data_IF_839612805588
#
_entry.id   IF_839612805588
#
_cell.length_a   1.000
_cell.length_b   1.000
_cell.length_c   1.000
_cell.angle_alpha   90.00
_cell.angle_beta   90.00
_cell.angle_gamma   90.00
#
_symmetry.space_group_name_H-M   'P 1'
#
loop_
_entity.id
_entity.type
_entity.pdbx_description
1 polymer ?
#
# COMPACT_ATOMS: atom_id res chain seq x y z
N UNK A 1 -5.06 0.70 16.34
CA UNK A 1 -4.41 -0.48 17.28
C UNK A 1 -4.02 -1.73 16.26
N UNK A 2 -5.52 -2.35 15.37
CA UNK A 2 -5.16 -3.36 14.68
C UNK A 2 -3.89 -3.20 13.52
N UNK A 3 -3.79 -2.27 12.93
CA UNK A 3 -3.00 -1.84 12.15
C UNK A 3 -1.31 -2.06 12.54
N UNK A 4 -1.47 -1.37 13.82
CA UNK A 4 -0.35 -1.63 14.53
C UNK A 4 0.44 -2.76 15.27
N UNK A 5 -0.47 -3.52 15.24
CA UNK A 5 -0.69 -4.74 15.71
C UNK A 5 0.23 -5.90 14.31
N UNK A 6 -0.47 -5.38 13.19
CA UNK A 6 -0.44 -5.86 11.82
C UNK A 6 0.92 -5.49 11.25
N UNK A 7 1.52 -4.20 11.40
CA UNK A 7 3.21 -3.74 11.01
C UNK A 7 4.22 -4.78 11.80
N UNK A 8 4.05 -5.85 12.88
CA UNK A 8 4.85 -7.06 13.02
C UNK A 8 6.15 -6.63 13.52
N UNK A 9 7.42 -7.37 13.18
CA UNK A 9 8.64 -7.39 12.70
C UNK A 9 9.13 -5.75 12.72
N UNK A 10 8.35 -4.87 12.10
CA UNK A 10 8.77 -3.41 11.79
C UNK A 10 8.43 -2.48 12.82
N UNK A 11 7.49 -3.37 13.96
CA UNK A 11 7.55 -2.33 15.28
C UNK A 11 7.69 -3.20 16.62
N UNK A 12 8.30 -3.92 16.45
CA UNK A 12 8.79 -5.20 17.35
C UNK A 12 8.46 -4.62 19.00
N UNK A 13 8.70 -3.69 19.55
CA UNK A 13 8.20 -3.07 20.82
C UNK A 13 7.10 -2.87 21.27
N UNK A 14 6.57 -2.51 20.08
CA UNK A 14 4.99 -2.31 20.48
C UNK A 14 4.12 -3.98 19.86
N UNK A 15 5.14 -4.68 19.55
CA UNK A 15 4.28 -6.27 19.40
C UNK A 15 4.68 -7.37 20.31
N UNK A 16 5.45 -6.91 21.52
CA UNK A 16 6.00 -7.33 22.74
C UNK A 16 5.30 -6.58 23.54
N UNK A 17 4.59 -5.75 24.06
CA UNK A 17 3.72 -5.56 24.84
C UNK A 17 2.33 -6.04 24.42
N UNK A 18 1.96 -6.14 23.41
CA UNK A 18 1.11 -6.46 22.82
C UNK A 18 0.63 -7.92 23.10
N UNK A 19 1.66 -8.70 23.23
CA UNK A 19 1.88 -10.25 23.76
C UNK A 19 1.88 -10.20 24.99
N UNK A 20 2.47 -9.52 25.74
CA UNK A 20 2.57 -9.20 27.61
C UNK A 20 1.14 -8.71 27.85
N UNK A 21 0.32 -7.29 27.14
CA UNK A 21 -1.01 -7.05 27.74
C UNK A 21 -1.96 -8.06 27.30
N UNK A 22 -2.38 -8.17 25.72
CA UNK A 22 -3.33 -8.75 25.37
C UNK A 22 -3.41 -10.72 25.25
N UNK A 23 -4.31 -10.77 26.69
CA UNK A 23 -4.88 -12.27 26.76
C UNK A 23 -5.32 -13.05 25.48
N UNK A 24 -4.35 -14.19 24.93
CA UNK A 24 -4.47 -14.47 23.53
C UNK A 24 -4.09 -13.99 22.65
N UNK A 25 -3.01 -13.01 22.52
CA UNK A 25 -2.72 -12.75 21.33
C UNK A 25 -1.51 -13.73 21.03
N UNK A 26 -0.71 -14.64 21.88
CA UNK A 26 0.06 -14.83 21.94
C UNK A 26 -0.44 -16.52 20.74
N UNK A 27 -1.70 -16.53 20.76
CA UNK A 27 -2.53 -17.79 20.34
C UNK A 27 -2.68 -17.50 18.74
N UNK A 28 -2.35 -16.02 18.10
CA UNK A 28 -2.76 -16.19 16.55
C UNK A 28 -1.15 -16.73 16.19
N UNK A 29 -1.46 -17.48 15.13
CA UNK A 29 -0.21 -17.81 14.56
C UNK A 29 0.58 -16.68 13.52
N UNK A 30 -0.56 -15.80 13.07
CA UNK A 30 0.18 -14.79 11.97
C UNK A 30 -0.22 -13.33 12.62
N UNK A 31 0.35 -12.60 12.74
CA UNK A 31 -0.08 -11.23 13.16
C UNK A 31 -0.71 -10.30 12.40
N UNK A 32 -0.74 -10.97 10.89
CA UNK A 32 -1.83 -10.39 9.46
C UNK A 32 -3.10 -10.78 9.92
N UNK A 33 -3.36 -11.72 10.33
CA UNK A 33 -4.88 -12.08 10.76
C UNK A 33 -5.74 -11.09 11.65
N UNK A 34 -4.87 -10.36 12.62
CA UNK A 34 -5.41 -8.97 13.13
C UNK A 34 -6.42 -7.72 11.77
N UNK A 35 -5.68 -7.77 10.65
CA UNK A 35 -5.90 -7.61 9.63
C UNK A 35 -7.50 -7.55 9.19
N UNK A 36 -8.22 -8.49 9.93
CA UNK A 36 -9.53 -9.26 9.22
C UNK A 36 -10.86 -8.49 9.92
N UNK A 37 -10.21 -8.30 11.40
CA UNK A 37 -11.05 -6.96 12.17
C UNK A 37 -11.13 -5.58 11.61
N UNK A 38 -9.92 -4.90 10.37
CA UNK A 38 -10.11 -3.89 9.44
C UNK A 38 -10.82 -4.33 8.93
N UNK A 39 -10.64 -5.19 7.63
CA UNK A 39 -11.23 -5.40 6.70
C UNK A 39 -13.12 -5.30 7.07
N UNK A 40 -13.40 -5.76 7.82
CA UNK A 40 -15.01 -5.48 8.49
C UNK A 40 -15.09 -4.06 8.83
N UNK A 41 -14.37 -3.85 9.98
CA UNK A 41 -14.70 -2.43 10.42
C UNK A 41 -14.58 -1.29 9.59
N UNK A 42 -13.82 -1.00 8.27
CA UNK A 42 -13.75 -0.32 7.51
C UNK A 42 -14.86 0.26 6.57
N UNK A 43 -15.74 -1.03 5.65
CA UNK A 43 -16.62 -1.13 4.94
C UNK A 43 -17.72 -0.74 6.14
N UNK A 44 -18.34 -1.03 7.38
CA UNK A 44 -19.44 -1.02 8.31
C UNK A 44 -19.44 0.35 8.85
N UNK A 45 -18.12 1.06 9.15
CA UNK A 45 -18.62 2.31 9.48
C UNK A 45 -18.26 3.44 7.59
N UNK A 46 -18.22 2.91 6.74
CA UNK A 46 -18.06 3.54 5.37
C UNK A 46 -19.89 3.62 5.79
N UNK A 47 -20.58 2.26 5.59
CA UNK A 47 -21.85 2.07 5.37
C UNK A 47 -22.53 3.31 6.43
N UNK A 48 -22.23 2.95 7.72
CA UNK A 48 -22.57 4.13 8.79
C UNK A 48 -22.50 5.34 8.79
N UNK A 49 -21.67 6.05 8.14
CA UNK A 49 -21.51 7.32 7.57
C UNK A 49 -22.41 7.90 6.38
N UNK A 50 -22.64 7.23 5.31
CA UNK A 50 -23.22 6.98 4.23
C UNK A 50 -25.08 7.04 4.76
N UNK A 51 -25.14 6.05 6.02
CA UNK A 51 -26.56 6.09 6.69
C UNK A 51 -26.85 7.68 6.94
N UNK A 52 -26.20 7.94 8.18
CA UNK A 52 -26.13 9.19 8.78
C UNK A 52 -25.67 10.85 7.87
N UNK A 53 -25.16 10.91 6.28
CA UNK A 53 -25.43 11.33 5.31
C UNK A 53 -26.59 11.24 4.82
N UNK A 54 -27.46 10.35 4.57
CA UNK A 54 -28.77 10.06 3.86
C UNK A 54 -29.83 10.66 4.89
N UNK A 55 -29.79 10.51 6.25
CA UNK A 55 -30.61 10.87 7.03
C UNK A 55 -30.21 12.48 7.42
N UNK A 56 -29.48 13.28 6.68
CA UNK A 56 -29.40 14.74 6.37
C UNK A 56 -28.50 15.01 8.40
N UNK A 57 -28.00 14.28 9.25
CA UNK A 57 -27.61 14.76 10.28
C UNK A 57 -26.38 15.44 10.45
N UNK A 58 -25.91 15.62 9.14
CA UNK A 58 -24.04 15.77 8.82
C UNK A 58 -24.09 17.30 8.14
N UNK A 59 -23.97 18.72 8.97
CA UNK A 59 -24.10 19.63 8.21
C UNK A 59 -23.12 19.97 7.21
N UNK A 60 -23.41 20.38 6.32
CA UNK A 60 -22.79 20.70 5.10
C UNK A 60 -21.56 21.01 4.70
N UNK A 61 -21.34 22.21 5.98
CA UNK A 61 -19.91 22.52 5.77
C UNK A 61 -18.72 21.47 6.44
N UNK A 62 -19.22 20.99 7.73
CA UNK A 62 -18.72 19.78 8.38
C UNK A 62 -18.46 18.55 7.04
N UNK A 63 -19.21 18.17 6.07
CA UNK A 63 -19.28 17.06 5.51
C UNK A 63 -18.32 17.36 4.46
N UNK A 64 -18.21 18.61 3.59
CA UNK A 64 -17.20 19.16 2.76
C UNK A 64 -15.80 19.21 3.37
N UNK A 65 -15.45 20.18 4.51
CA UNK A 65 -14.21 20.20 5.30
C UNK A 65 -14.02 18.74 5.32
N UNK A 66 -14.56 17.58 5.47
CA UNK A 66 -13.98 16.36 6.40
C UNK A 66 -13.35 15.41 4.73
N UNK A 67 -14.42 15.39 3.94
CA UNK A 67 -14.18 15.06 2.61
C UNK A 67 -12.78 15.56 2.00
N UNK A 68 -12.81 17.17 1.59
CA UNK A 68 -11.54 17.50 1.57
C UNK A 68 -9.93 17.23 2.04
N UNK A 69 -10.45 17.39 3.39
CA UNK A 69 -9.44 16.79 4.47
C UNK A 69 -8.82 15.17 3.72
N UNK A 70 -9.83 14.58 4.08
CA UNK A 70 -9.80 13.02 3.58
C UNK A 70 -9.00 12.90 2.35
N UNK A 71 -9.84 13.47 1.37
CA UNK A 71 -9.45 13.43 -0.28
C UNK A 71 -8.20 13.90 -0.41
N UNK A 72 -7.77 15.03 0.42
CA UNK A 72 -6.50 15.62 0.45
C UNK A 72 -5.30 14.86 0.65
N UNK A 73 -5.36 14.36 1.56
CA UNK A 73 -4.08 13.67 2.69
C UNK A 73 -4.26 12.30 1.81
N UNK A 74 -4.86 11.65 1.81
CA UNK A 74 -5.13 10.41 0.68
C UNK A 74 -4.36 10.36 -0.56
N UNK A 75 -4.90 11.29 -1.22
CA UNK A 75 -4.77 11.87 -2.38
C UNK A 75 -3.83 12.39 -2.80
N UNK A 76 -3.38 13.34 -1.77
CA UNK A 76 -1.43 13.89 -1.56
C UNK A 76 -0.54 12.68 -1.47
N UNK A 77 -1.31 11.93 -0.52
CA UNK A 77 -0.57 11.05 -0.23
C UNK A 77 0.02 9.87 -1.68
N UNK A 78 -1.48 9.72 -2.59
CA UNK A 78 -1.22 9.11 -3.38
C UNK A 78 -0.25 9.48 -4.62
N UNK A 79 -0.51 11.02 -4.64
CA UNK A 79 -0.10 11.41 -5.80
C UNK A 79 1.70 11.84 -5.71
N UNK A 80 2.12 11.76 -4.46
CA UNK A 80 3.30 11.55 -3.90
C UNK A 80 4.40 10.39 -4.50
N UNK A 81 3.64 9.31 -4.07
CA UNK A 81 3.94 8.21 -4.47
C UNK A 81 4.07 7.97 -6.08
N UNK A 82 3.24 8.51 -6.69
CA UNK A 82 2.76 8.26 -8.13
C UNK A 82 4.31 9.15 -8.70
N UNK A 83 4.21 10.77 -8.38
CA UNK A 83 5.17 11.18 -8.97
C UNK A 83 6.44 10.77 -8.39
N UNK A 84 6.95 10.58 -7.20
CA UNK A 84 8.40 10.87 -6.36
C UNK A 84 8.51 9.68 -6.14
N UNK A 85 7.82 8.11 -5.76
CA UNK A 85 7.80 6.90 -5.34
C UNK A 85 9.19 6.37 -5.71
N UNK A 86 9.55 6.44 -6.86
CA UNK A 86 11.15 5.72 -7.10
C UNK A 86 12.03 6.27 -6.75
N UNK A 87 11.66 7.86 -6.41
CA UNK A 87 13.13 8.64 -5.31
C UNK A 87 13.32 7.95 -3.75
N UNK A 88 11.92 7.56 -3.37
CA UNK A 88 12.35 7.66 -2.12
C UNK A 88 12.47 5.95 -1.78
N UNK A 89 12.05 5.23 -2.55
CA UNK A 89 11.78 3.40 -2.53
C UNK A 89 12.86 3.03 -3.52
N UNK A 90 14.02 2.44 -3.19
CA UNK A 90 14.70 1.30 -4.09
C UNK A 90 14.22 0.03 -4.67
N UNK A 91 12.94 0.21 -4.20
CA UNK A 91 12.24 -1.31 -4.67
C UNK A 91 12.94 -2.34 -4.51
N UNK A 92 13.72 -2.63 -3.67
CA UNK A 92 14.74 -4.07 -3.41
C UNK A 92 15.68 -4.27 -4.11
N UNK A 93 16.05 -3.21 -5.11
CA UNK A 93 17.12 -3.28 -6.33
C UNK A 93 18.73 -4.09 -5.87
N UNK A 94 19.04 -3.60 -4.90
CA UNK A 94 20.12 -4.65 -4.39
C UNK A 94 19.58 -5.89 -4.17
N UNK A 95 18.86 -6.46 -3.57
CA UNK A 95 18.41 -7.57 -3.08
C UNK A 95 18.13 -8.73 -4.89
N UNK A 96 17.33 -7.95 -5.53
CA UNK A 96 16.98 -8.14 -6.53
C UNK A 96 18.41 -8.91 -7.46
N UNK A 97 19.13 -7.34 -7.73
CA UNK A 97 20.58 -8.03 -8.34
C UNK A 97 21.16 -9.19 -7.33
N UNK A 98 21.28 -9.16 -6.31
CA UNK A 98 22.08 -10.32 -5.47
C UNK A 98 21.44 -11.50 -5.68
N UNK A 99 20.42 -11.83 -5.72
CA UNK A 99 19.34 -13.20 -5.75
C UNK A 99 19.99 -13.75 -7.74
N UNK A 100 19.64 -12.46 -8.13
CA UNK A 100 19.63 -12.68 -9.96
C UNK A 100 21.25 -13.36 -10.90
N UNK A 101 22.25 -12.55 -10.01
CA UNK A 101 23.72 -12.87 -10.21
C UNK A 101 23.99 -14.24 -9.35
N UNK A 102 23.12 -14.48 -8.25
CA UNK A 102 24.03 -15.95 -7.75
C UNK A 102 22.90 -16.80 -8.52
N UNK A 103 21.94 -16.67 -9.47
CA UNK A 103 21.03 -17.78 -9.40
C UNK A 103 22.17 -18.15 -11.31
N UNK A 104 22.06 -17.33 -11.67
CA UNK A 104 22.80 -16.91 -13.27
C UNK A 104 23.99 -17.81 -12.98
N UNK A 105 25.10 -17.27 -11.68
CA UNK A 105 26.07 -18.28 -11.75
C UNK A 105 26.17 -19.64 -11.08
N UNK A 106 24.99 -20.11 -10.30
CA UNK A 106 24.66 -21.04 -10.30
C UNK A 106 24.25 -22.13 -11.58
N UNK A 107 23.38 -21.62 -12.43
CA UNK A 107 22.82 -21.58 -13.60
C UNK A 107 24.23 -22.22 -14.56
N UNK A 108 24.86 -21.46 -14.68
CA UNK A 108 26.09 -21.23 -15.38
C UNK A 108 27.16 -22.62 -15.10
N UNK A 109 27.96 -22.70 -13.60
CA UNK A 109 28.20 -23.94 -13.23
C UNK A 109 27.51 -24.91 -13.40
N UNK A 110 26.20 -25.12 -13.49
CA UNK A 110 25.60 -26.61 -13.45
C UNK A 110 25.21 -27.48 -15.60
N UNK A 111 26.28 -25.85 -15.90
CA UNK A 111 25.74 -26.29 -17.38
C UNK A 111 27.49 -26.40 -18.01
N UNK A 112 28.01 -26.15 -16.95
CA UNK A 112 29.87 -26.18 -17.36
C UNK A 112 30.22 -25.20 -18.37
N UNK A 113 29.59 -24.50 -18.06
CA UNK A 113 29.60 -22.56 -18.78
C UNK A 113 30.62 -21.71 -18.45
N UNK A 114 32.22 -22.52 -17.59
CA UNK A 114 32.90 -21.68 -16.94
C UNK A 114 33.23 -20.54 -18.31
N UNK A 115 33.57 -20.70 -19.28
CA UNK A 115 33.98 -19.69 -20.23
C UNK A 115 33.06 -18.31 -19.71
N UNK A 116 31.44 -17.82 -19.46
CA UNK A 116 30.73 -17.26 -19.33
C UNK A 116 30.91 -16.81 -18.11
N UNK A 117 31.17 -17.50 -16.51
CA UNK A 117 31.83 -16.96 -15.30
C UNK A 117 33.05 -16.13 -15.63
N UNK A 118 34.12 -16.83 -16.15
CA UNK A 118 35.47 -15.93 -16.56
C UNK A 118 35.16 -14.56 -16.65
N UNK A 119 34.00 -14.48 -17.56
CA UNK A 119 33.68 -13.26 -18.58
C UNK A 119 32.67 -12.27 -17.53
N UNK A 120 32.51 -12.63 -16.17
CA UNK A 120 31.85 -11.98 -15.65
C UNK A 120 30.15 -11.97 -15.68
N UNK A 121 29.66 -13.05 -16.88
CA UNK A 121 28.51 -12.20 -17.64
C UNK A 121 27.46 -13.20 -16.60
N UNK A 122 27.88 -13.26 -15.27
CA UNK A 122 27.01 -13.81 -14.53
C UNK A 122 26.54 -12.63 -13.78
N UNK A 123 27.36 -11.88 -12.93
CA UNK A 123 27.18 -10.26 -12.67
C UNK A 123 26.30 -9.30 -13.97
N UNK A 124 26.69 -9.43 -14.90
CA UNK A 124 26.36 -8.72 -15.90
C UNK A 124 24.63 -8.77 -16.25
N UNK A 125 24.47 -9.72 -16.41
CA UNK A 125 23.08 -10.37 -16.14
C UNK A 125 22.55 -10.51 -15.28
N UNK A 126 22.75 -10.86 -14.10
CA UNK A 126 21.72 -10.44 -12.62
C UNK A 126 21.78 -8.97 -12.13
N UNK A 127 22.74 -8.15 -13.02
CA UNK A 127 22.58 -6.82 -12.65
C UNK A 127 21.46 -6.19 -13.33
N UNK A 128 21.40 -6.48 -14.51
CA UNK A 128 20.31 -6.12 -15.93
C UNK A 128 19.08 -6.37 -15.23
N UNK A 129 18.79 -7.97 -15.00
CA UNK A 129 17.94 -8.86 -14.58
C UNK A 129 16.96 -7.86 -13.70
N UNK A 130 18.09 -7.65 -12.37
CA UNK A 130 17.59 -6.83 -11.16
C UNK A 130 17.14 -5.80 -10.97
N UNK A 131 17.96 -4.72 -11.95
CA UNK A 131 17.35 -3.34 -12.45
C UNK A 131 16.07 -3.42 -12.94
N UNK A 132 15.73 -4.46 -13.99
CA UNK A 132 14.81 -4.89 -14.62
C UNK A 132 13.18 -4.82 -14.20
N UNK A 133 13.84 -5.80 -12.70
CA UNK A 133 12.64 -6.35 -11.56
C UNK A 133 11.92 -5.11 -11.01
N UNK A 134 13.50 -4.49 -10.40
CA UNK A 134 13.33 -2.96 -9.64
C UNK A 134 12.33 -2.06 -10.13
N UNK A 135 12.89 -1.73 -11.71
CA UNK A 135 11.92 -1.48 -12.31
C UNK A 135 10.70 -1.38 -13.02
N UNK A 136 10.46 -2.32 -13.19
CA UNK A 136 8.68 -2.93 -13.35
C UNK A 136 8.03 -2.84 -11.85
N UNK A 137 8.50 -3.46 -10.57
CA UNK A 137 8.38 -2.61 -9.41
C UNK A 137 7.55 -1.53 -8.58
N UNK A 138 8.60 -0.30 -9.38
CA UNK A 138 8.35 0.76 -9.61
C UNK A 138 7.05 1.09 -10.75
N UNK A 139 7.05 1.09 -12.05
CA UNK A 139 6.16 0.85 -12.35
C UNK A 139 4.97 0.67 -11.76
N UNK A 140 4.63 -0.54 -11.57
CA UNK A 140 3.08 -1.26 -10.71
C UNK A 140 2.85 -0.56 -9.62
N UNK A 141 3.87 0.30 -8.85
CA UNK A 141 3.28 1.14 -7.65
C UNK A 141 2.49 2.36 -8.26
N UNK A 142 3.55 2.53 -9.41
CA UNK A 142 2.90 4.09 -9.64
C UNK A 142 1.68 3.82 -10.46
N UNK A 143 1.23 3.03 -11.18
CA UNK A 143 0.24 2.59 -12.12
C UNK A 143 -0.55 2.31 -10.49
N UNK A 144 -0.79 1.59 -9.74
CA UNK A 144 -1.54 1.75 -8.43
C UNK A 144 -2.00 2.70 -7.81
N UNK A 145 -1.12 3.77 -7.24
CA UNK A 145 -1.02 5.06 -7.15
C UNK A 145 -1.93 6.06 -8.02
N UNK A 146 -1.88 5.99 -9.55
CA UNK A 146 -3.10 6.97 -10.40
C UNK A 146 -4.04 6.34 -10.12
N UNK A 147 -4.51 4.51 -10.41
CA UNK A 147 -5.76 4.08 -10.25
C UNK A 147 -6.21 4.45 -8.53
N UNK A 148 -5.75 4.52 -7.69
CA UNK A 148 -6.01 4.61 -6.24
C UNK A 148 -6.41 6.52 -6.26
N UNK A 149 -5.56 7.27 -6.58
CA UNK A 149 -5.98 8.93 -6.44
C UNK A 149 -7.20 9.15 -7.40
N UNK A 150 -7.83 8.27 -9.14
CA UNK A 150 -8.75 8.03 -9.59
C UNK A 150 -9.97 6.98 -8.73
N UNK A 151 -9.98 6.49 -8.06
CA UNK A 151 -10.77 5.70 -6.50
C UNK A 151 -11.31 6.93 -6.28
N UNK A 152 -10.23 8.20 -5.34
CA UNK A 152 -10.26 8.97 -4.14
C UNK A 152 -11.36 10.17 -4.92
N UNK A 153 -11.10 10.39 -6.24
CA UNK A 153 -11.54 11.53 -6.64
C UNK A 153 -12.85 11.59 -6.92
N UNK A 154 -13.70 10.23 -7.49
CA UNK A 154 -14.77 9.71 -8.26
C UNK A 154 -15.25 9.51 -6.69
N UNK A 155 -15.34 9.18 -5.79
CA UNK A 155 -15.72 8.70 -4.87
C UNK A 155 -16.08 9.72 -3.71
N UNK A 156 -14.99 10.81 -3.96
CA UNK A 156 -15.14 12.31 -3.04
C UNK A 156 -16.21 13.28 -4.03
N UNK A 157 -15.94 12.96 -4.82
CA UNK A 157 -16.54 13.65 -6.17
C UNK A 157 -18.20 13.32 -5.80
N UNK A 158 -18.46 11.72 -6.11
CA UNK A 158 -20.08 11.32 -6.06
C UNK A 158 -20.15 11.93 -4.63
N UNK A 159 -19.36 11.76 -3.39
CA UNK A 159 -20.18 12.15 -2.53
C UNK A 159 -20.48 13.36 -2.59
N UNK A 160 -19.79 14.70 -2.76
CA UNK A 160 -19.61 15.81 -2.88
C UNK A 160 -21.31 16.15 -3.88
N UNK A 161 -21.19 15.68 -4.87
CA UNK A 161 -22.36 15.70 -5.82
C UNK A 161 -23.78 15.29 -4.98
N UNK A 162 -23.56 14.53 -4.46
CA UNK A 162 -24.71 13.76 -3.42
C UNK A 162 -25.21 14.69 -2.46
N UNK A 163 -23.99 15.39 -2.07
CA UNK A 163 -24.76 16.57 -0.62
C UNK A 163 -25.02 17.58 -1.99
N UNK A 164 -24.39 17.77 -3.02
CA UNK A 164 -24.88 19.40 -3.45
C UNK A 164 -26.55 19.32 -4.16
N UNK A 165 -26.67 17.99 -4.67
CA UNK A 165 -27.94 17.48 -5.08
C UNK A 165 -29.04 17.95 -4.30
N UNK A 166 -29.11 16.72 -3.11
CA UNK A 166 -29.82 16.91 -1.92
C UNK A 166 -30.88 18.70 -1.41
N UNK A 167 -29.59 19.50 -1.36
CA UNK A 167 -30.13 20.80 -0.79
C UNK A 167 -30.57 21.61 -1.80
N UNK A 168 -31.05 21.05 -3.33
CA UNK A 168 -31.91 21.64 -4.57
C UNK A 168 -32.83 21.21 -4.38
N UNK A 169 -33.10 20.42 -3.49
CA UNK A 169 -34.84 19.93 -3.63
C UNK A 169 -35.38 19.98 -2.25
N UNK A 170 -35.01 20.93 -1.08
CA UNK A 170 -35.50 21.96 -0.28
C UNK A 170 -35.39 23.18 -0.03
N UNK A 171 -34.95 23.88 -1.32
CA UNK A 171 -34.64 25.07 -1.39
C UNK A 171 -36.10 25.45 -3.01
#
# INVERSE_FOLDING_TARGET
>A
LMLLLAWGRNLMWFTELAFDLLPGYNKFRTVSMALVVVQWAVPLLGALALMRLWRGEIPRQRLLRALAWAAGVTGGLCLLLAVAGSAFFDFGRAESTGMMTEQFRQLFEANNMQDYLQRGMDAEMGIATGNAMAAERASMMQADAWRSLLMILLAAGGVALFALRRINKYV
#
